data_IF_860696236385
#
_entry.id   IF_860696236385
#
_cell.length_a   1.000
_cell.length_b   1.000
_cell.length_c   1.000
_cell.angle_alpha   90.00
_cell.angle_beta   90.00
_cell.angle_gamma   90.00
#
_symmetry.space_group_name_H-M   'P 1'
#
loop_
_entity.id
_entity.type
_entity.pdbx_description
1 polymer ?
#
# COMPACT_ATOMS: atom_id res chain seq x y z
N UNK A 1 16.72 24.61 -38.10
CA UNK A 1 15.87 24.36 -37.60
C UNK A 1 14.83 23.16 -37.81
N UNK A 2 15.01 22.35 -36.60
CA UNK A 2 14.32 21.47 -36.92
C UNK A 2 12.59 21.79 -36.22
N UNK A 3 11.40 21.56 -37.00
CA UNK A 3 10.63 21.43 -36.79
C UNK A 3 10.40 20.37 -35.55
N UNK A 4 10.33 20.61 -34.34
CA UNK A 4 9.04 19.27 -33.61
C UNK A 4 7.77 19.38 -34.27
N UNK A 5 7.01 18.38 -34.81
CA UNK A 5 5.98 18.31 -34.38
C UNK A 5 5.15 17.64 -33.56
N UNK A 6 4.72 18.38 -32.70
CA UNK A 6 3.90 18.00 -31.82
C UNK A 6 2.70 17.66 -32.34
N UNK A 7 2.33 15.97 -32.62
CA UNK A 7 1.42 15.07 -32.75
C UNK A 7 0.36 15.93 -31.30
N UNK A 8 -0.51 16.29 -31.06
CA UNK A 8 -1.37 16.17 -30.65
C UNK A 8 -2.39 15.32 -30.68
N UNK A 9 -2.24 13.85 -29.94
CA UNK A 9 -3.01 12.65 -29.72
C UNK A 9 -4.19 13.70 -28.99
N UNK A 10 -5.32 13.63 -29.59
CA UNK A 10 -6.46 14.14 -28.62
C UNK A 10 -7.07 13.65 -27.67
N UNK A 11 -5.80 13.25 -26.69
CA UNK A 11 -6.69 12.47 -25.24
C UNK A 11 -7.71 12.50 -24.94
N UNK A 12 -8.70 11.40 -24.43
CA UNK A 12 -9.80 11.66 -24.32
C UNK A 12 -10.38 12.05 -22.60
N UNK A 13 -11.20 12.71 -22.50
CA UNK A 13 -11.45 13.53 -21.03
C UNK A 13 -11.33 12.50 -20.21
N UNK A 14 -10.98 11.51 -19.75
CA UNK A 14 -10.90 10.38 -19.03
C UNK A 14 -9.54 10.28 -18.36
N UNK A 15 -8.30 10.49 -19.85
CA UNK A 15 -7.22 9.75 -19.91
C UNK A 15 -6.35 11.53 -18.84
N UNK A 16 -7.73 12.89 -19.51
CA UNK A 16 -7.00 14.23 -19.06
C UNK A 16 -7.56 14.22 -17.29
N UNK A 17 -8.23 13.98 -17.22
CA UNK A 17 -8.42 13.61 -15.62
C UNK A 17 -7.58 12.78 -14.52
N UNK A 18 -7.49 11.61 -15.15
CA UNK A 18 -6.44 11.13 -14.39
C UNK A 18 -4.59 11.32 -14.60
N UNK A 19 -4.78 12.34 -15.32
CA UNK A 19 -3.38 13.31 -15.40
C UNK A 19 -3.05 14.09 -14.61
N UNK A 20 -4.35 14.72 -14.21
CA UNK A 20 -4.75 15.64 -13.32
C UNK A 20 -4.82 15.46 -12.26
N UNK A 21 -5.14 14.61 -11.77
CA UNK A 21 -5.15 13.65 -10.61
C UNK A 21 -3.94 13.04 -10.10
N UNK A 22 -3.23 12.61 -11.08
CA UNK A 22 -1.67 12.15 -11.13
C UNK A 22 -0.84 13.44 -10.28
N UNK A 23 -0.79 14.68 -10.89
CA UNK A 23 -0.25 16.19 -10.88
C UNK A 23 -0.79 15.74 -9.34
N UNK A 24 -1.80 16.38 -8.91
CA UNK A 24 -2.25 16.60 -7.98
C UNK A 24 -2.11 15.58 -6.47
N UNK A 25 -2.06 14.31 -7.01
CA UNK A 25 -1.62 13.43 -5.61
C UNK A 25 -0.22 13.49 -5.95
N UNK A 26 1.10 14.30 -6.61
CA UNK A 26 2.41 14.43 -6.37
C UNK A 26 2.25 15.74 -5.38
N UNK A 27 1.54 16.76 -5.80
CA UNK A 27 1.58 18.18 -4.65
C UNK A 27 0.56 17.76 -3.23
N UNK A 28 -0.13 16.59 -2.62
CA UNK A 28 -0.58 16.30 -1.99
C UNK A 28 0.13 15.67 -0.37
N UNK A 29 1.02 15.17 -1.09
CA UNK A 29 2.14 14.66 0.57
C UNK A 29 3.33 15.49 0.52
N UNK A 30 3.53 16.01 1.75
CA UNK A 30 3.98 17.17 1.92
C UNK A 30 4.90 16.45 2.62
N UNK A 31 5.08 15.76 3.57
CA UNK A 31 6.38 14.68 4.39
C UNK A 31 6.01 13.32 4.13
N UNK A 32 7.69 13.02 3.57
CA UNK A 32 7.21 11.10 3.38
C UNK A 32 8.25 10.37 4.04
N UNK A 33 8.15 10.20 5.01
CA UNK A 33 9.37 9.37 6.28
C UNK A 33 8.70 7.72 5.84
N UNK A 34 9.95 7.11 5.74
CA UNK A 34 9.54 5.80 5.39
C UNK A 34 9.92 4.75 6.54
N UNK A 35 9.18 3.48 6.81
CA UNK A 35 8.91 3.00 7.64
C UNK A 35 10.07 1.82 7.22
N UNK A 36 11.00 1.20 8.27
CA UNK A 36 12.10 0.76 7.78
C UNK A 36 12.05 -0.44 8.77
N UNK A 37 11.27 -0.80 9.83
CA UNK A 37 11.20 -2.32 10.22
C UNK A 37 9.83 -2.83 10.14
N UNK A 38 9.85 -3.55 9.03
CA UNK A 38 8.67 -4.02 8.39
C UNK A 38 9.07 -6.34 8.30
N UNK A 39 8.49 -6.31 9.10
CA UNK A 39 8.03 -7.75 8.56
C UNK A 39 7.28 -8.32 8.32
N UNK A 40 7.17 -9.84 7.68
CA UNK A 40 5.75 -9.79 7.00
C UNK A 40 5.84 -11.99 7.53
N UNK A 41 4.71 -12.47 7.51
CA UNK A 41 4.77 -13.84 7.54
C UNK A 41 3.64 -13.88 6.93
N UNK A 42 3.40 -14.93 5.60
CA UNK A 42 2.64 -15.87 4.58
C UNK A 42 2.18 -16.52 4.91
N UNK A 43 0.31 -16.89 4.67
CA UNK A 43 -0.35 -17.78 5.10
C UNK A 43 -1.04 -18.28 3.74
N UNK A 44 -2.05 -19.06 3.88
CA UNK A 44 -2.82 -19.69 3.39
C UNK A 44 -4.15 -20.01 4.30
N UNK A 45 -4.85 -18.99 3.91
CA UNK A 45 -6.89 -19.32 4.22
C UNK A 45 -7.37 -20.96 4.10
N UNK A 46 -7.49 -21.45 5.16
CA UNK A 46 -7.79 -22.56 5.24
C UNK A 46 -9.35 -22.85 5.46
N UNK A 47 -9.88 -22.13 6.42
CA UNK A 47 -11.19 -21.67 6.57
C UNK A 47 -11.70 -20.14 7.08
N UNK A 48 -12.22 -19.08 7.42
CA UNK A 48 -12.96 -18.60 7.87
C UNK A 48 -11.79 -18.07 9.72
N UNK A 49 -11.04 -17.41 9.78
CA UNK A 49 -10.16 -17.18 10.64
C UNK A 49 -8.97 -18.20 10.99
N UNK A 50 -8.87 -19.42 10.36
CA UNK A 50 -7.95 -20.14 10.39
C UNK A 50 -6.57 -20.28 9.38
N UNK A 51 -5.61 -19.89 9.41
CA UNK A 51 -4.88 -19.85 8.58
C UNK A 51 -3.70 -20.72 8.52
N UNK A 52 -2.71 -21.59 7.58
CA UNK A 52 -2.08 -21.99 7.91
C UNK A 52 -0.79 -21.25 7.57
N UNK A 53 0.47 -21.28 7.94
CA UNK A 53 1.30 -20.89 8.12
C UNK A 53 2.83 -21.29 7.40
N UNK A 54 3.40 -20.64 5.78
CA UNK A 54 4.72 -21.48 5.52
C UNK A 54 5.55 -21.26 5.87
N UNK A 55 5.44 -20.66 6.91
CA UNK A 55 6.89 -20.37 8.00
C UNK A 55 6.45 -19.89 10.04
N UNK A 56 7.27 -20.52 10.54
CA UNK A 56 6.54 -19.93 12.23
C UNK A 56 7.31 -18.99 12.40
N UNK A 57 8.60 -18.60 11.43
CA UNK A 57 8.53 -17.09 11.35
C UNK A 57 8.36 -15.73 10.65
N UNK A 58 8.47 -14.25 11.46
CA UNK A 58 8.35 -13.57 10.50
C UNK A 58 9.79 -13.09 9.37
N UNK A 59 9.75 -12.86 8.27
CA UNK A 59 10.70 -12.52 7.89
C UNK A 59 11.02 -11.01 7.52
N UNK A 60 11.71 -10.06 7.49
CA UNK A 60 12.17 -9.00 7.21
C UNK A 60 11.29 -8.93 5.48
N UNK A 61 11.05 -7.49 5.57
CA UNK A 61 10.40 -7.35 4.54
C UNK A 61 11.03 -5.61 3.90
N UNK A 62 11.90 -5.46 2.80
CA UNK A 62 12.22 -4.59 2.47
C UNK A 62 12.35 -4.49 0.87
N UNK A 63 12.25 -2.95 0.77
CA UNK A 63 11.52 -2.28 -0.68
C UNK A 63 12.17 -3.18 -1.92
N UNK A 64 11.60 -3.36 -2.86
CA UNK A 64 12.40 -4.41 -3.77
C UNK A 64 12.30 -6.11 -3.59
N UNK A 65 11.55 -6.70 -2.61
CA UNK A 65 11.40 -7.81 -1.53
C UNK A 65 9.99 -8.39 -2.80
N UNK A 66 9.96 -9.44 -3.12
CA UNK A 66 8.64 -9.68 -2.89
C UNK A 66 7.77 -10.45 -2.22
N UNK A 67 6.47 -9.91 -2.32
CA UNK A 67 5.55 -10.48 -0.84
C UNK A 67 4.56 -10.49 -1.64
N UNK A 68 3.43 -11.08 -0.67
CA UNK A 68 1.91 -12.11 -0.93
C UNK A 68 2.48 -13.15 -2.55
N UNK A 69 1.89 -14.40 -1.84
CA UNK A 69 1.46 -15.25 -2.56
C UNK A 69 0.38 -15.45 -3.11
N UNK A 70 -0.01 -15.86 -4.18
CA UNK A 70 -1.08 -15.84 -5.27
C UNK A 70 -2.24 -16.22 -4.38
N UNK A 71 -3.35 -15.80 -4.42
CA UNK A 71 -4.46 -16.47 -3.50
C UNK A 71 -3.81 -16.92 -1.45
N UNK A 72 -2.66 -15.77 -1.76
CA UNK A 72 -2.02 -15.72 -0.15
C UNK A 72 -2.48 -14.93 0.67
N UNK A 73 -2.72 -15.20 1.69
CA UNK A 73 -2.88 -14.08 3.18
C UNK A 73 -1.73 -13.97 3.32
N UNK A 74 -0.97 -12.40 3.43
CA UNK A 74 0.10 -12.38 4.55
C UNK A 74 -0.06 -11.49 5.83
N UNK A 75 0.68 -11.51 6.66
CA UNK A 75 0.57 -10.88 8.11
C UNK A 75 1.33 -10.19 8.42
N UNK A 76 1.31 -8.72 8.39
CA UNK A 76 2.70 -7.74 8.03
C UNK A 76 2.44 -6.81 9.37
N UNK A 77 3.91 -6.45 9.99
CA UNK A 77 4.01 -6.05 11.43
C UNK A 77 5.42 -5.05 10.64
N UNK A 78 4.66 -3.87 11.87
CA UNK A 78 5.62 -2.75 11.54
C UNK A 78 5.94 -1.84 12.52
N UNK A 79 6.65 -0.97 13.20
CA UNK A 79 7.15 0.24 14.05
C UNK A 79 7.63 1.31 13.79
N UNK A 80 7.41 2.46 13.93
CA UNK A 80 8.09 3.51 13.44
C UNK A 80 7.75 4.96 14.52
N UNK A 81 9.11 5.37 14.59
CA UNK A 81 9.05 6.38 15.59
C UNK A 81 8.37 7.54 15.08
N UNK A 82 7.78 8.42 15.35
CA UNK A 82 7.30 10.05 14.92
C UNK A 82 7.97 10.96 15.64
N UNK A 83 8.73 11.30 14.53
CA UNK A 83 9.56 12.80 15.10
C UNK A 83 8.26 13.67 15.30
N UNK A 84 9.39 14.58 16.24
CA UNK A 84 8.72 15.99 16.30
C UNK A 84 8.12 16.72 15.01
N UNK A 85 8.64 17.01 13.87
CA UNK A 85 8.67 17.44 13.03
C UNK A 85 6.82 17.10 12.38
N UNK A 86 6.68 15.43 12.83
CA UNK A 86 5.20 15.16 12.37
C UNK A 86 4.37 15.52 13.24
N UNK A 87 4.31 15.66 14.74
CA UNK A 87 3.62 15.86 15.64
C UNK A 87 2.91 17.10 15.17
N UNK A 88 1.50 17.04 15.77
CA UNK A 88 0.05 17.76 15.38
C UNK A 88 -0.39 18.06 14.07
N UNK A 89 0.47 16.87 12.89
CA UNK A 89 -0.04 17.11 11.79
C UNK A 89 -0.67 16.02 11.45
N UNK A 90 -1.91 15.78 10.73
CA UNK A 90 -2.86 14.83 10.39
C UNK A 90 -1.31 13.57 9.14
N UNK A 91 -1.68 12.38 10.27
CA UNK A 91 -1.08 11.39 9.63
C UNK A 91 -1.37 10.33 8.94
N UNK A 92 -0.72 9.84 7.78
CA UNK A 92 -1.64 8.94 7.04
C UNK A 92 -0.39 7.69 7.16
N UNK A 93 -0.73 6.33 7.16
CA UNK A 93 0.03 5.50 6.42
C UNK A 93 -0.10 5.24 4.71
N UNK A 94 0.96 5.55 4.21
CA UNK A 94 0.79 4.90 2.73
C UNK A 94 1.97 3.51 2.07
N UNK A 95 0.86 2.95 1.48
CA UNK A 95 1.70 1.78 1.16
C UNK A 95 0.50 1.51 -0.20
N UNK A 96 1.14 1.34 -1.27
CA UNK A 96 1.09 0.77 -2.50
C UNK A 96 1.00 -0.11 -2.67
N UNK A 97 -0.17 -0.83 -3.19
CA UNK A 97 -0.26 -2.33 -3.22
C UNK A 97 -1.44 -2.59 -4.30
N UNK A 98 -1.48 -3.98 -4.73
CA UNK A 98 -2.02 -4.86 -5.49
C UNK A 98 -3.35 -5.65 -4.80
N UNK A 99 -2.88 -6.08 -3.43
CA UNK A 99 -3.50 -6.55 -2.16
C UNK A 99 -4.65 -5.53 -1.86
N UNK A 100 -5.53 -6.38 -1.06
CA UNK A 100 -6.77 -5.45 -0.13
C UNK A 100 -5.88 -6.30 1.15
N UNK A 101 -5.75 -4.90 1.92
CA UNK A 101 -4.74 -5.01 3.47
C UNK A 101 -5.97 -4.40 4.70
N UNK A 102 -6.11 -4.81 5.81
CA UNK A 102 -6.53 -4.36 6.69
C UNK A 102 -5.71 -4.06 7.58
N UNK A 103 -5.55 -2.71 8.18
CA UNK A 103 -5.14 -1.74 8.54
C UNK A 103 -5.46 -1.70 10.35
N UNK A 104 -4.13 -2.03 11.51
CA UNK A 104 -4.68 -1.72 12.97
C UNK A 104 -3.12 -0.67 13.24
N UNK A 105 -3.57 0.29 13.71
CA UNK A 105 -2.15 1.36 14.15
C UNK A 105 -2.62 0.90 15.54
N UNK A 106 -1.40 0.96 16.75
CA UNK A 106 -1.57 0.49 18.09
C UNK A 106 -2.94 -0.03 18.70
N UNK A 107 -3.11 -1.31 18.04
CA UNK A 107 -4.77 -1.69 18.33
C UNK A 107 -6.07 -1.93 18.45
N UNK A 108 -5.88 -0.71 17.26
CA UNK A 108 -6.89 0.25 16.94
C UNK A 108 -7.22 -0.11 15.52
N UNK A 109 -8.15 -0.68 15.01
CA UNK A 109 -8.80 -0.92 13.32
C UNK A 109 -8.69 0.67 12.99
N UNK A 110 -7.95 1.13 12.18
CA UNK A 110 -8.12 2.41 11.00
C UNK A 110 -8.36 2.35 9.75
N UNK A 111 -8.76 1.21 8.96
CA UNK A 111 -9.02 1.45 7.72
C UNK A 111 -8.54 0.14 6.59
N UNK A 112 -8.78 0.43 5.72
CA UNK A 112 -8.39 -0.28 4.60
C UNK A 112 -7.67 0.22 3.40
N UNK A 113 -6.49 -0.54 3.17
CA UNK A 113 -5.82 -0.07 1.86
C UNK A 113 -6.20 -0.82 0.52
N UNK A 114 -6.10 -0.56 -0.86
CA UNK A 114 -6.26 -1.61 -1.28
C UNK A 114 -5.74 -0.85 -3.08
N UNK A 115 -5.49 -1.33 -4.08
CA UNK A 115 -4.90 -1.33 -5.40
C UNK A 115 -5.85 0.74 -5.99
N UNK A 116 -6.54 0.81 -5.34
CA UNK A 116 -7.36 1.79 -5.77
C UNK A 116 -7.18 3.25 -4.54
N UNK A 117 -7.09 2.42 -3.41
CA UNK A 117 -6.73 3.68 -1.74
C UNK A 117 -5.41 3.26 -1.23
N UNK A 118 -4.66 4.03 -1.99
CA UNK A 118 -3.05 3.78 -1.46
C UNK A 118 -2.63 4.48 0.22
N UNK A 119 -3.28 4.64 0.68
CA UNK A 119 -3.40 5.45 1.91
C UNK A 119 -4.41 5.13 2.75
N UNK A 120 -4.54 5.22 4.25
CA UNK A 120 -5.29 5.42 5.03
C UNK A 120 -5.29 6.57 6.50
N UNK A 121 -5.67 7.13 7.03
CA UNK A 121 -5.91 8.53 7.87
C UNK A 121 -5.77 7.40 9.69
N UNK A 122 -4.37 8.17 10.59
CA UNK A 122 -3.89 7.49 11.50
C UNK A 122 -4.62 8.37 12.77
N UNK A 123 -4.46 9.80 12.05
CA UNK A 123 -4.80 10.67 13.63
C UNK A 123 -6.07 10.54 14.05
N UNK A 124 -7.15 10.80 13.77
CA UNK A 124 -8.18 10.27 14.51
C UNK A 124 -8.39 9.20 15.36
N UNK A 125 -7.61 7.89 14.83
CA UNK A 125 -7.65 7.23 15.73
C UNK A 125 -6.69 6.96 16.70
N UNK A 126 -5.57 7.32 16.71
CA UNK A 126 -4.67 7.14 17.74
C UNK A 126 -3.64 8.63 17.97
N UNK A 127 -4.00 9.59 17.44
CA UNK A 127 -3.52 10.92 17.39
C UNK A 127 -2.18 10.56 17.07
N UNK A 128 -1.57 11.47 18.14
CA UNK A 128 0.14 11.78 17.12
C UNK A 128 1.04 11.46 18.52
N UNK A 129 1.06 9.87 18.78
CA UNK A 129 1.74 8.96 19.46
C UNK A 129 3.31 9.33 19.02
N UNK A 130 4.48 9.05 19.99
CA UNK A 130 5.58 9.05 19.86
C UNK A 130 6.39 7.72 18.82
N UNK A 131 4.83 6.91 19.04
CA UNK A 131 5.90 5.21 18.24
C UNK A 131 4.05 5.02 18.14
N UNK A 132 4.44 4.49 16.98
CA UNK A 132 3.10 3.72 15.95
C UNK A 132 3.50 2.33 15.78
N UNK A 133 2.72 1.23 16.15
CA UNK A 133 2.89 0.13 15.63
C UNK A 133 1.72 -0.87 14.88
N UNK A 134 1.56 -0.70 14.08
CA UNK A 134 1.34 -1.60 12.48
C UNK A 134 0.81 -3.21 12.81
N UNK A 135 -0.37 -3.37 12.71
CA UNK A 135 -0.63 -4.89 12.32
C UNK A 135 -1.11 -5.25 10.74
N UNK A 136 -1.09 -5.84 10.21
CA UNK A 136 -1.77 -5.50 9.06
C UNK A 136 -2.06 -6.62 8.46
N UNK A 137 -2.77 -7.09 7.98
CA UNK A 137 -3.57 -8.71 7.55
C UNK A 137 -3.79 -7.92 5.90
N UNK A 138 -3.12 -8.72 4.96
CA UNK A 138 -3.67 -8.63 3.73
C UNK A 138 -4.06 -10.20 2.58
N UNK A 139 -4.26 -9.53 1.68
CA UNK A 139 -5.05 -10.86 0.69
C UNK A 139 -4.72 -10.61 -0.53
N UNK A 140 -4.23 -11.68 -1.36
CA UNK A 140 -3.42 -11.18 -2.65
C UNK A 140 -4.60 -12.26 -3.72
N UNK A 141 -4.94 -11.55 -3.99
CA UNK A 141 -6.36 -12.41 -5.10
C UNK A 141 -5.94 -12.54 -6.57
N UNK A 142 -5.69 -14.07 -6.70
CA UNK A 142 -5.03 -14.82 -8.16
C UNK A 142 -5.78 -14.63 -9.07
N UNK A 143 -7.24 -14.74 -9.05
CA UNK A 143 -8.23 -14.22 -10.14
C UNK A 143 -8.32 -13.02 -11.01
N UNK A 144 -8.05 -13.06 -12.24
CA UNK A 144 -8.44 -11.32 -12.46
C UNK A 144 -10.00 -11.91 -12.68
N UNK A 145 -10.65 -10.65 -12.29
CA UNK A 145 -12.16 -10.49 -11.96
C UNK A 145 -12.47 -10.15 -13.70
N UNK A 146 -11.45 -9.73 -14.71
CA UNK A 146 -11.51 -8.67 -15.86
C UNK A 146 -10.43 -9.52 -17.03
N UNK A 147 -11.18 -10.53 -17.70
CA UNK A 147 -10.14 -10.86 -18.81
C UNK A 147 -9.79 -9.90 -19.85
N UNK A 148 -10.58 -9.07 -20.08
CA UNK A 148 -10.74 -8.01 -20.69
C UNK A 148 -9.37 -6.75 -20.70
N UNK A 149 -8.62 -7.23 -19.59
CA UNK A 149 -7.15 -6.42 -18.95
C UNK A 149 -5.99 -7.13 -18.76
N UNK A 150 -5.23 -7.56 -19.54
CA UNK A 150 -4.53 -8.60 -19.39
C UNK A 150 -3.35 -7.57 -18.64
N UNK A 151 -2.94 -6.88 -18.41
CA UNK A 151 -1.84 -5.77 -17.70
C UNK A 151 -2.11 -5.76 -15.81
N UNK A 152 -4.05 -6.04 -15.81
CA UNK A 152 -4.33 -5.68 -14.48
C UNK A 152 -4.39 -6.93 -14.12
N UNK A 153 -3.81 -8.54 -14.91
CA UNK A 153 -3.92 -9.47 -14.70
C UNK A 153 -2.19 -10.49 -14.35
N UNK A 154 -1.57 -9.50 -14.60
CA UNK A 154 0.03 -9.77 -14.49
C UNK A 154 0.42 -9.47 -12.62
N UNK A 155 -0.61 -8.37 -12.31
CA UNK A 155 -0.38 -7.49 -11.21
C UNK A 155 -1.09 -7.96 -10.10
N UNK A 156 -2.29 -9.02 -10.22
CA UNK A 156 -3.15 -9.56 -9.34
C UNK A 156 -2.84 -10.63 -9.36
N UNK A 157 -2.24 -11.72 -10.09
CA UNK A 157 -1.77 -12.89 -10.08
C UNK A 157 -0.75 -13.51 -9.45
N UNK A 158 0.30 -12.54 -9.53
CA UNK A 158 1.72 -12.30 -8.95
C UNK A 158 2.50 -12.00 -7.97
N UNK A 159 3.41 -12.71 -7.15
CA UNK A 159 3.84 -11.71 -6.37
C UNK A 159 4.13 -10.49 -6.77
N UNK A 160 3.81 -10.00 -5.63
CA UNK A 160 4.24 -8.16 -5.88
C UNK A 160 5.61 -7.95 -5.70
N UNK A 161 6.22 -6.77 -5.63
CA UNK A 161 7.21 -6.07 -5.03
C UNK A 161 7.03 -5.37 -4.29
N UNK A 162 7.38 -5.36 -3.31
CA UNK A 162 6.67 -4.56 -2.21
C UNK A 162 7.49 -2.93 -2.26
N UNK A 163 7.74 -1.92 -2.69
CA UNK A 163 7.25 -0.47 -2.62
C UNK A 163 7.92 0.14 -1.75
N UNK A 164 7.75 -0.23 -0.53
CA UNK A 164 7.87 0.56 0.88
C UNK A 164 6.35 1.07 1.44
N UNK A 165 6.69 1.25 2.85
CA UNK A 165 5.59 1.99 3.32
C UNK A 165 6.05 3.22 4.16
N UNK A 166 5.03 4.50 4.17
CA UNK A 166 5.87 5.11 4.45
C UNK A 166 4.61 5.85 5.53
N UNK A 167 5.45 6.63 6.72
CA UNK A 167 4.18 7.82 7.19
C UNK A 167 3.88 9.03 6.43
N UNK A 168 3.08 9.51 6.34
CA UNK A 168 3.30 10.60 5.61
C UNK A 168 2.13 11.63 5.84
N UNK A 169 2.11 12.68 5.31
CA UNK A 169 1.54 14.09 6.01
C UNK A 169 0.71 14.43 4.25
N UNK A 170 -0.29 15.66 4.70
CA UNK A 170 -1.24 15.61 3.32
C UNK A 170 -1.37 17.51 3.23
#
# INVERSE_FOLDING_TARGET
MAHIKVVRRSMRPEEWNDLRFGWLKRYIINDKLPIDNIVIKDARQVTENNYEFYSDEYRPLKKGDLYFTPDGTAFIKAETEVPDSLKNKELWLYLKTAAEIIVKANGKFVGGIDPNRDRVLLTPYIGTPDKIKFEMQGYNRSKPDDERNPESLAVRGCRQIFNGAYLVTI
#
